data_IF_383995330419
#
_entry.id   IF_383995330419
#
_cell.length_a   1.000
_cell.length_b   1.000
_cell.length_c   1.000
_cell.angle_alpha   90.00
_cell.angle_beta   90.00
_cell.angle_gamma   90.00
#
_symmetry.space_group_name_H-M   'P 1'
#
loop_
_entity.id
_entity.type
_entity.pdbx_description
1 polymer ?
#
# COMPACT_ATOMS: atom_id res chain seq x y z
N UNK A 1 9.91 -4.31 -5.85
CA UNK A 1 8.70 -5.97 -5.81
C UNK A 1 9.68 -6.99 -5.47
N UNK A 2 10.97 -6.97 -6.04
CA UNK A 2 11.51 -8.34 -5.89
C UNK A 2 11.69 -8.53 -4.24
N UNK A 3 12.20 -7.47 -3.31
CA UNK A 3 12.55 -7.66 -2.05
C UNK A 3 10.85 -8.62 -1.72
N UNK A 4 9.97 -7.83 -1.39
CA UNK A 4 8.77 -8.39 -0.70
C UNK A 4 8.21 -9.84 -1.34
N UNK A 5 8.54 -10.62 -3.13
CA UNK A 5 8.75 -11.27 -3.47
C UNK A 5 9.41 -12.46 -2.90
N UNK A 6 10.51 -11.57 -2.62
CA UNK A 6 11.44 -12.59 -2.08
C UNK A 6 11.42 -13.32 -0.67
N UNK A 7 10.88 -12.16 0.15
CA UNK A 7 10.37 -12.14 1.39
C UNK A 7 9.37 -13.16 1.94
N UNK A 8 8.31 -13.31 0.92
CA UNK A 8 7.08 -13.75 0.84
C UNK A 8 5.90 -13.08 1.59
N UNK A 9 6.59 -11.47 1.50
CA UNK A 9 5.85 -10.36 2.23
C UNK A 9 5.09 -9.81 1.23
N UNK A 10 3.41 -9.39 2.17
CA UNK A 10 2.68 -8.70 1.72
C UNK A 10 2.90 -7.39 1.39
N UNK A 11 2.43 -6.66 0.39
CA UNK A 11 2.83 -5.55 -0.02
C UNK A 11 1.72 -4.38 0.95
N UNK A 12 2.13 -2.87 1.78
CA UNK A 12 1.44 -2.11 1.83
C UNK A 12 1.10 -1.33 1.73
N UNK A 13 0.23 -0.25 1.00
CA UNK A 13 0.62 1.03 0.46
C UNK A 13 0.05 1.92 0.89
N UNK A 14 0.31 3.34 1.55
CA UNK A 14 -0.73 4.60 1.61
C UNK A 14 -0.58 5.19 0.50
N UNK A 15 -1.52 6.02 -0.36
CA UNK A 15 -1.53 6.95 -0.93
C UNK A 15 -2.90 7.74 -1.43
N UNK A 16 -3.08 8.74 -1.28
CA UNK A 16 -3.83 9.75 -1.34
C UNK A 16 -4.74 9.68 -2.50
N UNK A 17 -4.07 9.50 -4.20
CA UNK A 17 -4.73 9.64 -5.00
C UNK A 17 -4.56 7.94 -5.93
N UNK A 18 -4.00 7.21 -5.41
CA UNK A 18 -3.47 5.49 -5.83
C UNK A 18 -2.20 5.80 -7.01
N UNK A 19 -2.26 6.80 -7.10
CA UNK A 19 -0.44 6.59 -8.11
C UNK A 19 0.32 5.80 -8.03
N UNK A 20 0.52 5.41 -6.51
CA UNK A 20 1.87 4.45 -6.43
C UNK A 20 1.26 3.34 -6.38
N UNK A 21 0.16 2.87 -6.21
CA UNK A 21 -0.85 1.86 -6.16
C UNK A 21 -0.62 0.72 -7.78
N UNK A 22 -1.25 2.16 -8.26
CA UNK A 22 -1.26 1.32 -9.76
C UNK A 22 0.09 1.40 -10.92
N UNK A 23 0.90 1.75 -10.39
CA UNK A 23 2.37 2.09 -10.79
C UNK A 23 2.86 0.50 -10.40
N UNK A 24 2.61 -0.27 -9.13
CA UNK A 24 3.04 -1.46 -8.38
C UNK A 24 2.13 -2.58 -8.84
N UNK A 25 0.38 -2.19 -8.91
CA UNK A 25 -0.39 -3.35 -10.30
C UNK A 25 0.33 -3.38 -11.53
N UNK A 26 0.95 -2.28 -12.04
CA UNK A 26 1.72 -2.69 -13.57
C UNK A 26 2.83 -3.65 -13.42
N UNK A 27 3.51 -4.10 -12.61
CA UNK A 27 4.44 -4.80 -12.10
C UNK A 27 3.89 -6.09 -11.88
N UNK A 28 2.82 -6.80 -12.16
CA UNK A 28 1.91 -7.93 -11.60
C UNK A 28 2.21 -8.30 -10.28
N UNK A 29 2.12 -7.99 -9.55
CA UNK A 29 2.68 -8.90 -8.06
C UNK A 29 1.81 -10.07 -8.11
N UNK A 30 2.10 -11.24 -7.89
CA UNK A 30 1.75 -12.76 -7.44
C UNK A 30 0.58 -13.01 -5.89
N UNK A 31 1.30 -11.55 -5.09
CA UNK A 31 0.20 -11.26 -3.83
C UNK A 31 -0.60 -9.81 -3.61
N UNK A 32 -1.33 -10.57 -2.86
CA UNK A 32 -2.54 -9.19 -2.76
C UNK A 32 -1.21 -7.89 -2.29
N UNK A 33 -2.27 -6.72 -2.94
CA UNK A 33 -1.60 -5.49 -2.53
C UNK A 33 -2.40 -4.97 -1.65
N UNK A 34 -2.54 -4.25 -0.39
CA UNK A 34 -3.34 -3.66 0.53
C UNK A 34 -3.08 -1.97 0.23
N UNK A 35 -3.81 -1.22 0.17
CA UNK A 35 -3.96 0.14 -0.27
C UNK A 35 -4.63 0.95 0.50
N UNK A 36 -4.20 1.58 1.31
CA UNK A 36 -4.60 2.60 2.05
C UNK A 36 -4.99 4.10 1.59
N UNK A 37 -6.30 4.38 1.40
CA UNK A 37 -6.45 5.75 1.04
C UNK A 37 -7.68 6.45 1.63
N UNK A 38 -7.85 7.92 2.38
CA UNK A 38 -8.74 8.45 2.36
C UNK A 38 -9.85 8.61 2.20
N UNK A 39 -9.39 8.52 0.67
CA UNK A 39 -10.67 9.04 -0.17
C UNK A 39 -11.49 6.92 -1.03
N UNK A 40 -12.40 7.40 -0.53
CA UNK A 40 -13.75 5.94 -0.71
C UNK A 40 -14.00 6.34 -2.17
N UNK A 41 -13.51 7.45 -3.07
CA UNK A 41 -13.77 7.02 -4.30
C UNK A 41 -12.26 6.77 -5.23
N UNK A 42 -11.58 6.80 -4.69
CA UNK A 42 -10.11 6.53 -4.66
C UNK A 42 -10.23 4.72 -4.66
N UNK A 43 -10.43 4.26 -3.29
CA UNK A 43 -10.81 3.07 -3.30
C UNK A 43 -11.80 2.38 -4.06
N UNK A 44 -12.73 2.57 -4.25
CA UNK A 44 -13.53 2.19 -5.34
C UNK A 44 -12.72 1.85 -7.04
N UNK A 45 -12.27 3.41 -7.58
CA UNK A 45 -11.46 3.30 -8.63
C UNK A 45 -10.33 1.79 -8.39
N UNK A 46 -9.65 1.79 -7.70
CA UNK A 46 -8.39 0.71 -7.50
C UNK A 46 -8.82 -0.92 -6.85
N UNK A 47 -10.41 -0.69 -6.74
CA UNK A 47 -10.48 -2.04 -6.66
C UNK A 47 -11.07 -2.84 -7.43
N UNK A 48 -11.21 -2.58 -9.51
CA UNK A 48 -10.53 -2.86 -10.35
C UNK A 48 -9.56 -2.88 -11.05
N UNK A 49 -8.25 -2.35 -10.26
CA UNK A 49 -7.35 -2.89 -10.78
C UNK A 49 -6.26 -4.16 -9.99
N UNK A 50 -5.94 -4.71 -10.53
CA UNK A 50 -4.86 -6.43 -10.63
C UNK A 50 -4.34 -5.93 -9.09
N UNK A 51 -4.55 -6.99 -8.53
CA UNK A 51 -3.92 -7.63 -7.14
C UNK A 51 -4.12 -6.21 -6.08
N UNK A 52 -4.80 -4.96 -6.32
CA UNK A 52 -4.97 -4.16 -5.52
C UNK A 52 -6.30 -4.76 -4.42
N UNK A 53 -6.01 -4.49 -3.43
CA UNK A 53 -7.19 -4.69 -1.89
C UNK A 53 -7.10 -3.12 -0.87
N UNK A 54 -7.89 -2.13 -2.05
CA UNK A 54 -8.14 -0.91 -1.26
C UNK A 54 -8.90 -0.64 -0.29
N UNK A 55 -8.62 0.59 1.13
CA UNK A 55 -9.15 0.19 1.80
C UNK A 55 -9.41 1.68 2.39
N UNK A 56 -10.24 1.88 2.41
CA UNK A 56 -10.79 3.25 3.09
C UNK A 56 -10.24 3.54 4.75
N UNK A 57 -8.93 3.96 4.94
CA UNK A 57 -8.40 4.91 5.98
C UNK A 57 -8.15 6.33 6.02
N UNK A 58 -9.27 6.78 7.00
CA UNK A 58 -9.28 8.25 6.93
C UNK A 58 -7.61 8.67 7.63
N UNK A 59 -6.88 9.40 7.17
CA UNK A 59 -5.86 10.07 8.06
C UNK A 59 -5.32 11.72 7.32
N UNK A 60 -4.70 12.11 8.75
CA UNK A 60 -4.18 13.82 7.90
C UNK A 60 -2.98 13.60 7.07
N UNK A 61 -2.48 12.30 7.47
CA UNK A 61 -0.78 12.63 6.44
C UNK A 61 -0.91 10.95 6.08
N UNK A 62 0.66 11.04 5.04
CA UNK A 62 0.83 9.47 4.62
C UNK A 62 1.40 8.50 5.89
N UNK A 63 1.90 9.36 6.95
CA UNK A 63 2.98 8.62 7.91
C UNK A 63 1.96 8.03 8.93
N UNK A 64 1.12 8.62 9.01
CA UNK A 64 -0.30 8.56 10.26
C UNK A 64 -1.27 7.69 9.11
N UNK A 65 -1.58 7.56 7.90
CA UNK A 65 -2.30 6.97 7.35
C UNK A 65 -1.60 5.59 6.77
N UNK A 66 0.06 5.42 6.92
CA UNK A 66 0.76 4.71 7.11
C UNK A 66 0.60 3.20 8.15
N UNK A 67 0.82 4.29 9.28
CA UNK A 67 0.47 3.42 10.84
C UNK A 67 -1.04 2.78 10.63
N UNK A 68 -1.63 3.31 10.49
CA UNK A 68 -3.05 2.95 10.56
C UNK A 68 -3.27 1.63 9.38
N UNK A 69 -2.62 2.38 8.18
CA UNK A 69 -2.93 0.79 7.37
C UNK A 69 -2.05 -0.43 7.86
N UNK A 70 -0.94 -0.55 8.43
CA UNK A 70 0.13 -1.60 9.46
C UNK A 70 -0.87 -1.88 10.40
N UNK A 71 -1.57 -0.68 11.27
CA UNK A 71 -1.73 -1.94 12.32
C UNK A 71 -3.05 -2.76 12.17
N UNK A 72 -3.85 -3.09 10.39
CA UNK A 72 -4.90 -3.50 10.30
C UNK A 72 -3.99 -4.88 9.71
N UNK A 73 -2.65 -4.99 9.47
CA UNK A 73 -1.74 -6.14 9.69
C UNK A 73 -0.85 -6.56 10.37
N UNK A 74 -1.38 -6.89 11.46
CA UNK A 74 -0.54 -7.96 12.55
C UNK A 74 0.60 -8.90 12.70
N UNK A 75 -0.27 -9.77 11.67
CA UNK A 75 -0.22 -10.98 11.22
C UNK A 75 0.78 -11.36 9.73
N UNK A 76 2.33 -11.48 9.99
CA UNK A 76 2.70 -12.28 8.91
C UNK A 76 3.82 -10.53 8.64
N UNK A 77 5.05 -11.64 7.68
CA UNK A 77 5.70 -10.41 7.18
C UNK A 77 5.53 -9.13 6.09
N UNK A 78 5.49 -8.43 6.17
CA UNK A 78 4.82 -7.09 5.36
C UNK A 78 6.43 -6.17 4.67
N UNK A 79 5.38 -5.28 3.70
CA UNK A 79 6.46 -4.13 3.16
C UNK A 79 5.13 -2.88 3.00
N UNK A 80 5.61 -2.16 3.46
CA UNK A 80 4.75 -0.67 3.77
C UNK A 80 5.15 -0.15 3.48
N UNK A 81 4.65 0.62 2.92
CA UNK A 81 5.29 2.05 1.86
C UNK A 81 4.37 2.85 1.55
N UNK A 82 5.18 4.82 1.43
CA UNK A 82 4.11 5.34 1.05
C UNK A 82 5.18 6.18 0.08
N UNK A 83 4.48 6.88 -0.91
CA UNK A 83 5.54 7.94 -1.58
C UNK A 83 4.85 9.22 -2.49
N UNK A 84 5.57 10.61 -1.87
CA UNK A 84 5.44 11.25 -2.78
C UNK A 84 6.02 11.70 -3.64
N UNK A 85 5.72 12.39 -4.73
CA UNK A 85 6.54 12.42 -6.12
C UNK A 85 7.67 13.76 -5.40
N UNK A 86 8.44 13.54 -5.10
CA UNK A 86 9.79 14.26 -4.74
C UNK A 86 9.75 14.49 -3.46
N UNK A 87 9.42 13.31 -2.87
CA UNK A 87 9.52 13.26 -1.50
C UNK A 87 10.10 12.11 -0.74
N UNK A 88 10.07 12.43 0.80
CA UNK A 88 10.57 10.83 1.35
C UNK A 88 9.74 10.02 1.22
N UNK A 89 10.46 8.25 0.75
CA UNK A 89 9.87 7.21 0.54
C UNK A 89 10.67 6.23 1.64
N UNK A 90 9.55 5.84 2.75
CA UNK A 90 9.33 5.40 4.07
C UNK A 90 9.39 3.64 3.19
N UNK A 91 10.03 2.95 3.92
CA UNK A 91 10.01 1.58 3.40
C UNK A 91 9.79 0.85 5.62
N UNK A 92 8.81 0.38 5.80
CA UNK A 92 9.12 -0.44 7.10
C UNK A 92 8.41 -1.79 6.81
N UNK A 93 9.96 -2.84 7.18
CA UNK A 93 9.78 -4.05 6.73
C UNK A 93 9.62 -4.48 8.32
N UNK A 94 8.46 -5.66 8.33
CA UNK A 94 8.35 -6.65 9.54
C UNK A 94 8.28 -7.83 9.38
N UNK A 95 9.32 -8.64 10.12
CA UNK A 95 9.28 -10.07 9.95
C UNK A 95 8.43 -10.51 10.44
#
# INVERSE_FOLDING_TARGET
MEMANDLGADILVYSMTGTLARRIAKFRPLRAVYVGTPSVKVARVLSLVWALQPMHIPAEGYENGLEKLTATRQTGPFVATYGIRGGVHLVKVKF
#
